data_IF_579027157298
#
_entry.id   IF_579027157298
#
_cell.length_a   1.000
_cell.length_b   1.000
_cell.length_c   1.000
_cell.angle_alpha   90.00
_cell.angle_beta   90.00
_cell.angle_gamma   90.00
#
_symmetry.space_group_name_H-M   'P 1'
#
loop_
_entity.id
_entity.type
_entity.pdbx_description
1 polymer ?
#
# COMPACT_ATOMS: atom_id res chain seq x y z
N UNK A 1 -3.22 -20.14 -15.79
CA UNK A 1 -3.02 -19.00 -14.88
C UNK A 1 -2.73 -18.13 -15.49
N UNK A 2 -2.11 -17.42 -16.63
CA UNK A 2 -1.89 -15.74 -16.98
C UNK A 2 -3.32 -15.29 -17.11
N UNK A 3 -4.48 -15.89 -17.24
CA UNK A 3 -5.66 -15.34 -17.40
C UNK A 3 -6.59 -15.05 -16.49
N UNK A 4 -5.81 -15.64 -15.04
CA UNK A 4 -6.23 -14.84 -13.55
C UNK A 4 -5.86 -13.68 -13.55
N UNK A 5 -4.59 -13.23 -13.97
CA UNK A 5 -3.86 -12.44 -13.66
C UNK A 5 -3.77 -10.91 -14.35
N UNK A 6 -4.78 -11.39 -15.81
CA UNK A 6 -5.25 -10.27 -16.68
C UNK A 6 -6.58 -9.76 -16.19
N UNK A 7 -7.36 -10.53 -15.30
CA UNK A 7 -8.41 -10.71 -15.14
C UNK A 7 -9.01 -9.66 -13.99
N UNK A 8 -9.35 -8.17 -14.35
CA UNK A 8 -9.33 -7.28 -13.51
C UNK A 8 -10.16 -7.11 -12.22
N UNK A 9 -11.23 -7.62 -11.86
CA UNK A 9 -11.97 -8.40 -10.80
C UNK A 9 -11.28 -8.69 -10.04
N UNK A 10 -10.19 -9.83 -10.29
CA UNK A 10 -9.50 -11.01 -9.07
C UNK A 10 -8.56 -9.91 -8.27
N UNK A 11 -7.98 -8.92 -9.21
CA UNK A 11 -7.47 -7.47 -8.46
C UNK A 11 -7.84 -7.06 -7.27
N UNK A 12 -9.20 -6.57 -7.66
CA UNK A 12 -10.01 -6.06 -6.52
C UNK A 12 -10.31 -6.58 -5.56
N UNK A 13 -10.69 -8.79 -6.20
CA UNK A 13 -10.98 -8.98 -5.11
C UNK A 13 -9.65 -9.38 -4.08
N UNK A 14 -9.10 -9.54 -4.25
CA UNK A 14 -7.30 -9.46 -3.48
C UNK A 14 -6.86 -8.22 -3.14
N UNK A 15 -7.11 -7.04 -3.64
CA UNK A 15 -7.22 -6.24 -2.83
C UNK A 15 -8.17 -5.86 -1.75
N UNK A 16 -9.80 -6.40 -1.60
CA UNK A 16 -10.21 -6.21 -0.31
C UNK A 16 -9.51 -7.58 0.68
N UNK A 17 -9.60 -8.38 -0.01
CA UNK A 17 -8.64 -9.52 0.66
C UNK A 17 -7.32 -8.62 1.74
N UNK A 18 -6.65 -8.23 1.10
CA UNK A 18 -6.14 -7.38 1.84
C UNK A 18 -5.89 -6.56 3.07
N UNK A 19 -7.09 -5.95 2.67
CA UNK A 19 -7.79 -4.79 3.11
C UNK A 19 -8.43 -5.79 4.62
N UNK A 20 -9.12 -6.60 4.45
CA UNK A 20 -9.34 -6.95 5.40
C UNK A 20 -8.46 -7.56 6.18
N UNK A 21 -7.28 -8.26 5.89
CA UNK A 21 -6.20 -8.89 6.55
C UNK A 21 -5.88 -7.61 7.45
N UNK A 22 -5.26 -6.74 6.98
CA UNK A 22 -4.56 -5.37 7.53
C UNK A 22 -5.94 -4.96 9.10
N UNK A 23 -6.79 -5.43 9.19
CA UNK A 23 -7.83 -5.28 10.07
C UNK A 23 -7.38 -6.06 11.32
N UNK A 24 -6.41 -7.66 10.57
CA UNK A 24 -6.58 -8.19 11.93
C UNK A 24 -4.92 -7.73 12.84
N UNK A 25 -3.98 -7.71 11.62
CA UNK A 25 -2.63 -7.16 12.12
C UNK A 25 -2.11 -5.81 11.28
N UNK A 26 -2.21 -4.73 12.52
CA UNK A 26 -1.77 -2.90 11.91
C UNK A 26 -0.44 -3.39 12.12
N UNK A 27 -0.16 -2.93 10.63
CA UNK A 27 1.05 -2.85 10.34
C UNK A 27 1.68 -2.58 8.87
N UNK A 28 0.07 -1.40 8.22
CA UNK A 28 0.21 -0.87 7.37
C UNK A 28 0.89 -1.11 6.11
N UNK A 29 1.39 -2.63 6.35
CA UNK A 29 1.95 -3.08 5.07
C UNK A 29 0.48 -3.88 3.63
N UNK A 30 -0.37 -4.67 4.61
CA UNK A 30 -1.50 -5.23 3.59
C UNK A 30 -1.84 -3.94 3.00
N UNK A 31 -2.50 -2.69 3.74
CA UNK A 31 -2.90 -1.49 3.15
C UNK A 31 -2.33 -1.34 2.00
N UNK A 32 -0.72 -1.31 2.02
CA UNK A 32 -0.21 -0.60 0.98
C UNK A 32 -0.21 -1.49 -0.26
N UNK A 33 -0.30 -3.02 0.13
CA UNK A 33 -0.27 -3.64 -1.06
C UNK A 33 -1.74 -3.95 -1.55
N UNK A 34 -2.85 -3.81 -0.57
CA UNK A 34 -4.25 -3.87 -1.01
C UNK A 34 -4.56 -2.63 -1.92
N UNK A 35 -4.20 -1.21 -1.49
CA UNK A 35 -3.73 0.15 -2.50
C UNK A 35 -3.41 -0.65 -4.13
N UNK A 36 -2.39 -1.15 -4.09
CA UNK A 36 -1.77 -1.42 -5.43
C UNK A 36 -2.21 -2.17 -6.07
N UNK A 37 -2.70 -3.42 -5.58
CA UNK A 37 -3.72 -4.64 -6.37
C UNK A 37 -5.14 -3.74 -7.12
N UNK A 38 -5.73 -2.68 -6.04
CA UNK A 38 -6.77 -1.86 -6.68
C UNK A 38 -5.99 -1.04 -7.54
N UNK A 39 -5.05 -0.43 -7.70
CA UNK A 39 -4.60 0.62 -8.84
C UNK A 39 -4.72 -0.61 -10.00
N UNK A 40 -3.86 -1.86 -10.01
CA UNK A 40 -3.34 -2.32 -10.99
C UNK A 40 -4.86 -3.38 -11.82
N UNK A 41 -5.87 -3.26 -11.11
CA UNK A 41 -7.07 -3.52 -10.79
C UNK A 41 -7.39 -3.02 -12.15
N UNK A 42 -8.07 -1.81 -11.57
CA UNK A 42 -8.52 -0.54 -12.72
C UNK A 42 -7.67 -0.15 -13.44
N UNK A 43 -6.75 0.08 -13.65
CA UNK A 43 -5.57 -0.08 -14.88
C UNK A 43 -5.88 -0.83 -15.47
N UNK A 44 -6.10 -2.29 -15.31
CA UNK A 44 -6.73 -3.59 -16.24
C UNK A 44 -7.80 -2.89 -16.69
N UNK A 45 -8.97 -2.14 -16.80
CA UNK A 45 -9.90 -1.94 -17.74
C UNK A 45 -9.40 -0.72 -18.47
N UNK A 46 -7.94 -0.60 -18.42
CA UNK A 46 -7.38 0.76 -19.97
C UNK A 46 -6.65 -0.17 -20.70
N UNK A 47 -5.32 0.39 -20.71
CA UNK A 47 -4.53 0.05 -21.44
C UNK A 47 -3.90 -1.22 -21.24
N UNK A 48 -3.72 -1.32 -19.80
CA UNK A 48 -2.54 -2.52 -19.23
C UNK A 48 -2.92 -3.98 -19.80
N UNK A 49 -4.59 -4.19 -19.97
CA UNK A 49 -4.68 -4.91 -21.02
C UNK A 49 -4.06 -5.66 -22.17
N UNK A 50 -2.64 -4.66 -22.56
CA UNK A 50 -2.28 -5.28 -23.88
C UNK A 50 -0.59 -5.53 -23.05
N UNK A 51 -0.46 -5.28 -21.53
CA UNK A 51 0.84 -5.91 -21.16
C UNK A 51 1.20 -7.69 -20.64
N UNK A 52 2.96 -7.49 -20.70
CA UNK A 52 2.85 -8.70 -20.40
C UNK A 52 2.37 -8.89 -19.04
N UNK A 53 2.27 -10.36 -18.88
CA UNK A 53 2.13 -10.86 -17.15
C UNK A 53 3.33 -10.50 -16.18
N UNK A 54 4.65 -10.38 -17.15
CA UNK A 54 5.68 -9.44 -15.81
C UNK A 54 5.59 -8.14 -15.75
N UNK A 55 5.09 -7.59 -16.56
CA UNK A 55 4.86 -6.24 -16.86
C UNK A 55 3.74 -5.61 -15.64
N UNK A 56 3.14 -6.65 -15.62
CA UNK A 56 1.51 -5.93 -14.71
C UNK A 56 2.64 -6.49 -13.05
N UNK A 57 3.02 -7.27 -12.94
CA UNK A 57 3.66 -7.60 -11.57
C UNK A 57 4.73 -6.61 -11.18
N UNK A 58 5.43 -6.19 -12.38
CA UNK A 58 6.44 -5.35 -12.05
C UNK A 58 5.70 -3.73 -11.37
N UNK A 59 4.42 -3.55 -12.36
CA UNK A 59 3.62 -2.22 -12.07
C UNK A 59 3.12 -2.62 -10.58
N UNK A 60 2.74 -3.55 -10.34
CA UNK A 60 1.76 -3.86 -8.91
C UNK A 60 2.75 -3.48 -7.88
N UNK A 61 4.14 -4.20 -8.00
CA UNK A 61 5.44 -4.00 -6.78
C UNK A 61 5.66 -2.85 -6.72
N UNK A 62 5.56 -1.89 -7.74
CA UNK A 62 6.00 -0.58 -7.59
C UNK A 62 5.35 0.43 -7.18
N UNK A 63 3.74 0.20 -7.34
CA UNK A 63 2.88 0.68 -6.59
C UNK A 63 2.54 0.62 -5.33
N UNK A 64 2.85 -0.78 -5.32
CA UNK A 64 2.76 -1.13 -3.41
C UNK A 64 3.68 -0.68 -2.89
N UNK A 65 5.10 -0.35 -3.20
CA UNK A 65 6.01 -0.26 -2.81
C UNK A 65 5.81 1.07 -2.60
N UNK A 66 5.67 2.06 -3.35
CA UNK A 66 5.13 3.40 -2.95
C UNK A 66 3.78 4.01 -2.34
N UNK A 67 3.00 2.94 -2.52
CA UNK A 67 1.72 3.30 -1.71
C UNK A 67 2.32 2.84 -0.35
N UNK A 68 2.74 2.07 0.08
CA UNK A 68 3.54 1.59 1.60
C UNK A 68 4.32 2.91 2.46
N UNK A 69 5.36 3.35 1.55
CA UNK A 69 6.40 4.27 1.77
C UNK A 69 5.30 5.83 1.77
N UNK A 70 4.89 5.96 1.36
CA UNK A 70 3.81 6.54 1.39
C UNK A 70 3.26 6.84 2.72
N UNK A 71 2.35 5.72 3.32
CA UNK A 71 1.59 5.46 4.44
C UNK A 71 2.30 5.05 5.67
N UNK A 72 3.09 4.63 5.16
CA UNK A 72 4.64 4.73 6.23
C UNK A 72 5.35 5.90 6.80
N UNK A 73 4.79 7.08 5.84
CA UNK A 73 5.33 8.37 6.20
C UNK A 73 4.47 9.39 6.66
N UNK A 74 2.87 9.24 6.07
CA UNK A 74 2.06 9.58 6.60
C UNK A 74 1.94 9.36 8.13
N UNK A 75 1.68 8.02 8.70
CA UNK A 75 1.54 7.96 9.99
C UNK A 75 2.71 7.50 10.50
N UNK A 76 3.63 7.66 10.55
CA UNK A 76 4.68 7.98 11.14
C UNK A 76 4.48 8.74 11.98
N UNK A 77 4.28 8.15 14.07
CA UNK A 77 3.85 8.99 14.51
C UNK A 77 4.69 10.72 14.90
N UNK A 78 4.31 11.82 15.90
CA UNK A 78 5.30 13.03 15.14
C UNK A 78 6.27 12.45 16.85
N UNK A 79 7.65 12.63 15.92
CA UNK A 79 8.79 12.62 17.11
C UNK A 79 8.26 13.54 18.33
N UNK A 80 8.11 12.72 19.51
CA UNK A 80 7.72 13.55 20.59
C UNK A 80 8.63 14.49 20.64
N UNK A 81 8.25 16.05 20.57
CA UNK A 81 8.98 16.74 20.74
C UNK A 81 9.44 16.82 22.33
N UNK A 82 10.40 15.99 22.64
CA UNK A 82 10.93 16.28 24.23
C UNK A 82 11.40 17.12 24.32
N UNK A 83 10.44 18.32 24.92
CA UNK A 83 10.13 19.64 25.46
C UNK A 83 11.38 19.51 26.79
N UNK A 84 12.59 19.51 26.57
CA UNK A 84 13.64 19.16 27.64
C UNK A 84 14.13 20.58 28.54
N UNK A 85 12.54 20.90 29.12
CA UNK A 85 12.82 21.82 30.15
C UNK A 85 13.84 22.23 30.89
N UNK A 86 14.75 22.85 30.74
CA UNK A 86 16.06 23.36 31.38
C UNK A 86 16.13 24.57 32.17
N UNK A 87 14.36 25.12 32.85
CA UNK A 87 14.20 25.17 33.54
C UNK A 87 14.31 25.16 35.07
N UNK A 88 15.66 25.23 36.38
CA UNK A 88 15.32 24.70 37.13
C UNK A 88 14.65 25.79 38.17
N UNK A 89 13.69 24.96 38.48
CA UNK A 89 12.32 25.74 39.90
C UNK A 89 13.48 26.16 40.82
N UNK A 90 14.08 26.08 41.03
CA UNK A 90 14.99 26.91 41.85
C UNK A 90 15.58 28.30 41.97
N UNK A 91 15.79 28.79 40.97
CA UNK A 91 16.51 30.02 40.68
C UNK A 91 15.23 31.16 40.00
#
# INVERSE_FOLDING_TARGET
MAVLLTTWWVWLAAALGLGILEMLVPGFIFLGFAIGAAVTGLALLGPLKLLSVPAILLLFAVISLIAWLILRRVFSLPKGNVKTFNHDINE
#
